data_IF_163050110947
#
_entry.id   IF_163050110947
#
_cell.length_a   1.000
_cell.length_b   1.000
_cell.length_c   1.000
_cell.angle_alpha   90.00
_cell.angle_beta   90.00
_cell.angle_gamma   90.00
#
_symmetry.space_group_name_H-M   'P 1'
#
loop_
_entity.id
_entity.type
_entity.pdbx_description
1 polymer ?
#
# COMPACT_ATOMS: atom_id res chain seq x y z
N UNK A 1 -39.47 -41.11 -19.83
CA UNK A 1 -38.63 -40.25 -20.65
C UNK A 1 -39.15 -38.75 -20.06
N UNK A 2 -39.49 -38.88 -18.81
CA UNK A 2 -39.90 -37.19 -18.01
C UNK A 2 -38.56 -36.93 -16.90
N UNK A 3 -38.60 -37.74 -16.49
CA UNK A 3 -37.57 -37.94 -14.85
C UNK A 3 -36.18 -36.95 -15.05
N UNK A 4 -35.58 -37.46 -16.40
CA UNK A 4 -33.80 -36.52 -16.69
C UNK A 4 -34.04 -35.55 -17.06
N UNK A 5 -35.66 -35.13 -17.47
CA UNK A 5 -35.72 -33.64 -17.74
C UNK A 5 -36.02 -32.93 -16.62
N UNK A 6 -36.44 -33.34 -15.43
CA UNK A 6 -36.97 -32.67 -14.07
C UNK A 6 -35.32 -32.33 -13.52
N UNK A 7 -34.85 -33.64 -13.63
CA UNK A 7 -33.29 -33.80 -13.18
C UNK A 7 -32.43 -32.99 -13.30
N UNK A 8 -32.67 -32.25 -14.66
CA UNK A 8 -31.41 -31.21 -15.55
C UNK A 8 -32.24 -29.71 -15.19
N UNK A 9 -32.85 -29.71 -14.91
CA UNK A 9 -33.62 -28.72 -14.38
C UNK A 9 -33.50 -28.58 -13.50
N UNK A 10 -33.55 -29.35 -12.17
CA UNK A 10 -32.84 -28.84 -10.93
C UNK A 10 -31.69 -28.95 -10.71
N UNK A 11 -30.78 -29.41 -11.43
CA UNK A 11 -29.53 -29.14 -11.81
C UNK A 11 -29.16 -27.49 -12.04
N UNK A 12 -30.16 -27.24 -13.16
CA UNK A 12 -29.39 -26.05 -13.36
C UNK A 12 -29.85 -25.08 -12.62
N UNK A 13 -31.20 -25.07 -12.00
CA UNK A 13 -31.35 -24.18 -11.04
C UNK A 13 -30.60 -24.04 -9.52
N UNK A 14 -29.99 -24.96 -9.28
CA UNK A 14 -29.29 -25.29 -7.57
C UNK A 14 -27.71 -24.56 -8.44
N UNK A 15 -27.07 -25.03 -9.81
CA UNK A 15 -26.05 -24.31 -10.31
C UNK A 15 -25.81 -22.82 -10.27
N UNK A 16 -27.53 -22.20 -11.03
CA UNK A 16 -27.66 -21.01 -10.66
C UNK A 16 -28.12 -20.40 -9.38
N UNK A 17 -28.28 -20.54 -8.46
CA UNK A 17 -28.55 -20.76 -7.16
C UNK A 17 -27.04 -19.89 -6.60
N UNK A 18 -26.14 -21.43 -6.62
CA UNK A 18 -24.18 -20.97 -6.28
C UNK A 18 -23.97 -20.23 -7.24
N UNK A 19 -24.13 -19.94 -8.54
CA UNK A 19 -23.50 -18.39 -8.69
C UNK A 19 -24.02 -17.15 -8.10
N UNK A 20 -25.28 -17.30 -8.20
CA UNK A 20 -25.80 -16.23 -7.94
C UNK A 20 -25.32 -15.51 -5.96
N UNK A 21 -25.34 -16.44 -5.32
CA UNK A 21 -24.20 -16.41 -4.04
C UNK A 21 -23.19 -16.10 -3.90
N UNK A 22 -22.52 -16.88 -5.16
CA UNK A 22 -20.52 -16.81 -5.38
C UNK A 22 -20.70 -14.71 -5.68
N UNK A 23 -21.25 -14.61 -6.30
CA UNK A 23 -21.74 -12.69 -7.16
C UNK A 23 -22.23 -12.03 -5.58
N UNK A 24 -23.36 -12.61 -5.39
CA UNK A 24 -23.18 -11.71 -4.30
C UNK A 24 -22.71 -11.14 -2.86
N UNK A 25 -22.10 -12.51 -2.45
CA UNK A 25 -20.40 -12.50 -1.56
C UNK A 25 -19.18 -11.69 -2.39
N UNK A 26 -18.92 -11.58 -3.90
CA UNK A 26 -17.92 -11.07 -4.59
C UNK A 26 -18.35 -9.84 -4.61
N UNK A 27 -19.51 -9.20 -4.85
CA UNK A 27 -19.72 -7.70 -4.56
C UNK A 27 -19.90 -7.08 -3.73
N UNK A 28 -20.47 -7.70 -2.47
CA UNK A 28 -20.22 -7.25 -0.97
C UNK A 28 -18.77 -7.18 -0.58
N UNK A 29 -18.12 -8.02 -0.77
CA UNK A 29 -16.33 -8.09 -0.41
C UNK A 29 -15.82 -6.72 -1.32
N UNK A 30 -15.83 -7.11 -2.51
CA UNK A 30 -15.25 -5.40 -3.05
C UNK A 30 -15.86 -4.31 -2.80
N UNK A 31 -17.09 -4.41 -2.03
CA UNK A 31 -17.50 -2.87 -1.59
C UNK A 31 -16.53 -2.47 -0.49
N UNK A 32 -16.35 -3.77 0.41
CA UNK A 32 -15.74 -3.46 1.82
C UNK A 32 -14.39 -3.01 1.66
N UNK A 33 -13.47 -4.07 0.81
CA UNK A 33 -12.36 -3.44 0.29
C UNK A 33 -11.98 -2.22 -0.19
N UNK A 34 -13.20 -1.67 -1.03
CA UNK A 34 -12.58 -0.59 -1.49
C UNK A 34 -13.00 0.27 -0.57
N UNK A 35 -13.85 0.14 0.48
CA UNK A 35 -13.84 1.55 1.94
C UNK A 35 -12.56 1.12 2.77
N UNK A 36 -12.58 -0.05 2.61
CA UNK A 36 -10.63 -0.17 3.40
C UNK A 36 -9.83 0.70 2.45
N UNK A 37 -9.47 0.38 1.36
CA UNK A 37 -8.39 1.23 0.63
C UNK A 37 -8.97 2.67 0.58
N UNK A 38 -10.18 2.87 0.53
CA UNK A 38 -10.29 4.62 0.86
C UNK A 38 -10.17 5.12 2.45
N UNK A 39 -9.96 4.64 3.21
CA UNK A 39 -9.58 5.07 4.62
C UNK A 39 -8.33 4.67 4.86
N UNK A 40 -7.47 4.04 4.57
CA UNK A 40 -6.38 3.57 4.98
C UNK A 40 -5.51 4.59 4.06
N UNK A 41 -6.13 4.75 2.25
CA UNK A 41 -4.82 5.97 1.80
C UNK A 41 -5.32 7.42 2.82
N UNK A 42 -6.37 7.51 3.51
CA UNK A 42 -6.95 8.79 3.70
C UNK A 42 -5.91 9.22 5.15
N UNK A 43 -5.83 8.30 5.91
CA UNK A 43 -4.67 7.92 6.86
C UNK A 43 -3.38 8.21 6.24
N UNK A 44 -3.05 7.41 5.26
CA UNK A 44 -1.33 7.67 5.13
C UNK A 44 -1.26 8.83 4.36
N UNK A 45 -2.12 9.39 3.63
CA UNK A 45 -2.15 10.91 2.79
C UNK A 45 -1.60 12.09 4.44
N UNK A 46 -3.08 11.78 5.70
CA UNK A 46 -2.25 12.37 6.08
C UNK A 46 -1.29 12.46 7.09
N UNK A 47 -0.21 11.54 7.45
CA UNK A 47 1.09 10.99 7.92
C UNK A 47 2.04 11.58 6.80
N UNK A 48 1.76 12.24 5.66
CA UNK A 48 3.00 12.73 4.78
C UNK A 48 3.91 11.76 4.39
N UNK A 49 3.65 10.68 4.92
CA UNK A 49 4.22 9.26 4.03
C UNK A 49 4.66 8.98 2.49
N UNK A 50 3.36 9.59 1.98
CA UNK A 50 3.96 9.87 0.65
C UNK A 50 3.29 8.00 -0.07
N UNK A 51 2.74 7.22 0.65
CA UNK A 51 2.19 6.01 0.43
C UNK A 51 0.91 5.94 0.26
N UNK A 52 0.69 4.86 -0.95
CA UNK A 52 -0.41 4.22 -0.87
C UNK A 52 -0.55 2.76 -0.46
N UNK A 53 -2.02 2.40 -0.09
CA UNK A 53 -2.02 0.70 0.06
C UNK A 53 -1.31 -0.26 -1.43
N UNK A 54 -0.97 -1.36 -0.72
CA UNK A 54 -0.65 -1.79 -1.89
C UNK A 54 -2.43 -3.33 -1.69
N UNK A 55 -2.84 -3.02 -2.44
CA UNK A 55 -4.54 -3.68 -3.27
C UNK A 55 -4.26 -5.23 -3.35
N UNK A 56 -3.23 -5.19 -4.24
CA UNK A 56 -2.84 -6.50 -5.16
C UNK A 56 -2.66 -7.60 -4.09
N UNK A 57 -1.22 -6.90 -3.15
CA UNK A 57 -0.70 -8.00 -2.26
C UNK A 57 -1.41 -8.19 -1.24
N UNK A 58 -2.57 -7.35 -1.08
CA UNK A 58 -3.41 -7.59 0.24
C UNK A 58 -4.78 -8.65 -0.12
N UNK A 59 -5.44 -7.86 -1.40
CA UNK A 59 -6.11 -9.18 -1.45
C UNK A 59 -5.81 -10.63 -1.33
N UNK A 60 -4.46 -11.02 -2.10
CA UNK A 60 -3.54 -12.30 -1.87
C UNK A 60 -3.36 -12.51 -0.60
N UNK A 61 -3.12 -11.61 0.50
CA UNK A 61 -3.15 -12.30 1.60
C UNK A 61 -4.61 -12.37 2.45
N UNK A 62 -5.44 -11.80 1.77
CA UNK A 62 -6.94 -11.83 2.62
C UNK A 62 -7.58 -13.55 1.86
N UNK A 63 -7.16 -13.88 0.62
CA UNK A 63 -7.47 -15.01 -0.03
C UNK A 63 -6.43 -16.14 0.93
N UNK A 64 -5.55 -16.33 1.04
CA UNK A 64 -4.35 -17.27 1.81
C UNK A 64 -5.15 -16.63 3.13
N UNK A 65 -5.75 -16.05 3.74
CA UNK A 65 -6.08 -15.92 4.91
C UNK A 65 -4.69 -15.59 5.96
N UNK A 66 -4.03 -15.13 5.67
CA UNK A 66 -2.61 -15.27 6.55
C UNK A 66 -2.32 -13.77 6.60
N UNK A 67 -3.18 -13.02 7.11
CA UNK A 67 -3.21 -11.94 8.38
C UNK A 67 -1.94 -11.84 9.31
N UNK A 68 -0.70 -11.17 9.03
CA UNK A 68 -0.30 -11.33 10.77
C UNK A 68 -0.19 -10.23 11.41
N UNK A 69 -0.75 -10.76 12.52
CA UNK A 69 -1.13 -9.59 13.94
C UNK A 69 0.05 -9.85 14.29
N UNK A 70 0.25 -8.50 14.82
CA UNK A 70 1.22 -7.94 15.97
C UNK A 70 1.01 -7.64 17.22
N UNK A 71 1.14 -8.19 18.53
CA UNK A 71 0.60 -7.60 20.08
C UNK A 71 2.14 -6.50 20.12
N UNK A 72 1.43 -5.41 20.96
CA UNK A 72 2.44 -4.49 21.44
C UNK A 72 1.76 -3.51 22.51
N UNK A 73 2.00 -3.72 23.51
CA UNK A 73 1.33 -2.71 24.30
C UNK A 73 0.22 -3.38 25.03
N UNK A 74 -0.42 -4.63 24.89
CA UNK A 74 -1.18 -5.28 25.12
C UNK A 74 -2.55 -5.07 24.23
N UNK A 75 -1.82 -4.14 22.98
CA UNK A 75 -3.01 -4.19 21.73
C UNK A 75 -2.60 -4.64 20.89
N UNK A 76 -3.83 -5.18 19.84
CA UNK A 76 -3.26 -6.14 18.40
C UNK A 76 -3.00 -5.07 17.43
N UNK A 77 -2.35 -5.19 16.70
CA UNK A 77 -2.05 -4.85 15.38
C UNK A 77 -2.10 -5.55 13.66
N UNK A 78 -3.06 -5.29 12.75
CA UNK A 78 -2.96 -5.96 11.74
C UNK A 78 -1.57 -5.39 10.57
N UNK A 79 -0.62 -6.13 9.91
CA UNK A 79 0.38 -5.29 9.50
C UNK A 79 -0.50 -5.15 8.05
N UNK A 80 -0.57 -4.45 7.51
CA UNK A 80 -0.70 -4.11 5.78
C UNK A 80 0.00 -3.48 5.19
N UNK A 81 0.65 -3.93 3.86
CA UNK A 81 0.88 -3.57 2.90
C UNK A 81 1.11 -2.85 2.28
N UNK A 82 1.94 -1.69 2.22
CA UNK A 82 1.56 0.03 1.39
C UNK A 82 2.98 -0.04 0.00
N UNK A 83 2.73 0.55 -0.46
CA UNK A 83 3.48 1.04 -1.84
C UNK A 83 4.16 2.38 -1.64
N UNK A 84 5.33 2.55 -1.57
CA UNK A 84 6.07 3.79 -1.20
C UNK A 84 5.40 4.73 -2.96
N UNK A 85 4.68 5.53 -3.12
CA UNK A 85 4.69 6.51 -4.22
C UNK A 85 6.07 7.29 -3.79
N UNK A 86 7.15 6.88 -4.89
CA UNK A 86 8.18 7.48 -5.25
C UNK A 86 8.01 8.67 -5.76
N UNK A 87 8.27 9.75 -4.85
CA UNK A 87 8.70 11.27 -5.37
C UNK A 87 9.99 10.85 -5.98
N UNK A 88 8.90 11.40 -7.80
CA UNK A 88 9.92 11.67 -8.88
C UNK A 88 10.11 13.03 -8.32
N UNK A 89 11.68 12.95 -7.63
CA UNK A 89 12.41 13.90 -7.71
C UNK A 89 12.99 14.06 -8.98
N UNK A 90 12.37 14.36 -9.95
CA UNK A 90 13.57 15.02 -11.33
C UNK A 90 14.42 15.13 -10.58
N UNK A 91 15.41 14.32 -10.74
CA UNK A 91 17.04 15.26 -10.25
C UNK A 91 17.26 16.58 -10.88
N UNK A 92 16.99 17.51 -11.17
CA UNK A 92 17.68 18.51 -11.18
C UNK A 92 18.73 18.11 -11.14
N UNK A 93 19.69 17.69 -12.00
CA UNK A 93 21.04 17.95 -11.80
C UNK A 93 21.72 18.87 -11.59
N UNK A 94 22.16 18.75 -10.32
CA UNK A 94 22.85 20.11 -9.45
C UNK A 94 24.24 20.00 -10.08
N UNK A 95 24.45 20.97 -10.93
CA UNK A 95 25.46 21.16 -12.03
C UNK A 95 26.77 21.62 -10.13
N UNK A 96 27.88 20.11 -10.42
CA UNK A 96 28.71 19.98 -9.14
C UNK A 96 29.51 21.60 -9.34
N UNK A 97 29.55 22.31 -8.16
CA UNK A 97 29.49 23.49 -7.70
C UNK A 97 30.61 23.03 -7.20
N UNK A 98 32.11 23.64 -7.98
CA UNK A 98 33.27 23.06 -7.51
C UNK A 98 33.71 24.38 -6.88
N UNK A 99 33.06 25.04 -5.92
CA UNK A 99 33.41 26.08 -5.56
C UNK A 99 33.96 25.23 -4.35
N UNK A 100 35.32 26.03 -4.03
CA UNK A 100 35.91 25.76 -2.68
C UNK A 100 35.00 26.34 -1.17
N UNK A 101 34.42 25.84 -0.17
CA UNK A 101 34.59 26.62 1.28
C UNK A 101 35.21 27.57 1.11
N UNK A 102 34.97 28.63 2.00
CA UNK A 102 36.01 29.75 2.40
C UNK A 102 36.22 29.77 3.85
N UNK A 103 35.42 29.10 4.53
CA UNK A 103 36.37 27.90 5.80
C UNK A 103 37.49 27.05 6.05
N UNK A 104 36.76 25.56 5.07
CA UNK A 104 37.77 24.15 5.18
C UNK A 104 38.46 24.11 3.99
N UNK A 105 38.27 25.65 2.46
CA UNK A 105 38.93 24.88 1.49
C UNK A 105 38.38 23.59 0.68
N UNK A 106 37.71 22.58 1.60
CA UNK A 106 36.87 21.84 0.41
C UNK A 106 36.15 22.19 -0.17
N UNK A 107 35.84 21.08 -1.57
CA UNK A 107 34.83 21.69 -2.13
C UNK A 107 33.36 20.67 -2.00
N UNK A 108 32.53 21.13 -2.71
CA UNK A 108 31.00 20.41 -2.24
C UNK A 108 30.50 21.11 -0.98
N UNK A 109 31.06 22.03 -0.90
CA UNK A 109 29.93 23.17 -0.05
C UNK A 109 30.39 24.40 0.18
N UNK A 110 29.32 24.74 0.68
CA UNK A 110 30.01 26.76 0.98
C UNK A 110 29.95 26.83 2.40
N UNK A 111 30.96 28.10 2.65
CA UNK A 111 30.86 28.39 4.21
C UNK A 111 29.45 28.71 5.09
N UNK A 112 28.26 28.80 4.85
CA UNK A 112 27.60 28.25 5.46
C UNK A 112 26.99 27.24 5.96
N UNK A 113 27.06 25.95 5.32
CA UNK A 113 26.96 24.35 4.98
C UNK A 113 28.21 24.24 5.55
N UNK A 114 29.49 24.59 6.34
CA UNK A 114 30.51 24.09 6.53
C UNK A 114 30.49 22.97 8.02
N UNK A 115 30.50 21.81 7.78
CA UNK A 115 30.36 20.72 9.31
C UNK A 115 31.58 21.65 10.39
N UNK A 116 32.81 21.37 10.27
CA UNK A 116 33.60 22.12 10.45
C UNK A 116 33.66 23.34 11.27
N UNK A 117 32.86 24.05 10.74
CA UNK A 117 32.08 24.83 11.26
C UNK A 117 31.18 24.94 12.89
N UNK A 118 30.58 23.78 12.64
CA UNK A 118 29.40 23.62 13.66
C UNK A 118 30.15 22.69 14.43
N UNK A 119 31.09 22.47 14.24
CA UNK A 119 31.88 21.69 15.92
C UNK A 119 32.91 22.61 16.25
N UNK A 120 32.49 23.37 17.42
CA UNK A 120 33.52 24.12 18.34
C UNK A 120 34.45 23.35 19.44
N UNK A 121 35.74 23.77 18.33
CA UNK A 121 36.97 23.37 19.52
C UNK A 121 36.99 24.48 20.79
#
# INVERSE_FOLDING_TARGET
>A
MSDNQSLRVSQALDNLAKTILEQKDSSSYNEKLRRLEELINMILQINSNGSKMDTTKLDSIIRDKDIEIIEKNHQRYALIPVIPLRQTTAGKHKKKNKIRCSFCNEAGHTRANCEKRLQPQ
#
